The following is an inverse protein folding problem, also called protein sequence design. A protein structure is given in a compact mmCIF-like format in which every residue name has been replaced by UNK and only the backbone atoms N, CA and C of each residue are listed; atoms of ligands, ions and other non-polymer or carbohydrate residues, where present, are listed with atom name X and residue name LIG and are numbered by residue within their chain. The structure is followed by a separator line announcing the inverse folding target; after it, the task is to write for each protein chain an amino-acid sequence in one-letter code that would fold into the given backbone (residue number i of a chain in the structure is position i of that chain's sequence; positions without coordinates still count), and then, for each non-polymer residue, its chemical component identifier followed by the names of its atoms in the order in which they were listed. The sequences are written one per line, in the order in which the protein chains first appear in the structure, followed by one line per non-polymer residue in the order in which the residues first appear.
data_IF_290680553848
#
_entry.id   IF_290680553848
#
_cell.length_a   1.000
_cell.length_b   1.000
_cell.length_c   1.000
_cell.angle_alpha   90.00
_cell.angle_beta   90.00
_cell.angle_gamma   90.00
#
_symmetry.space_group_name_H-M   'P 1'
#
loop_
_entity.id
_entity.type
_entity.pdbx_description
1 polymer ?
#
# COMPACT_ATOMS: atom_id res chain seq x y z
N UNK A 1 -6.17 0.79 5.55
CA UNK A 1 -7.52 1.13 6.08
C UNK A 1 -8.65 1.47 5.53
N UNK A 2 -9.58 0.99 5.63
CA UNK A 2 -11.31 1.22 5.19
C UNK A 2 -11.83 1.38 6.48
N UNK A 3 -12.69 2.33 6.79
CA UNK A 3 -13.76 1.94 7.78
C UNK A 3 -15.06 3.31 7.37
N UNK A 4 -16.06 2.21 7.71
CA UNK A 4 -17.31 3.22 7.65
C UNK A 4 -17.94 4.09 8.93
N UNK A 5 -17.08 5.35 9.48
CA UNK A 5 -17.07 5.81 10.51
C UNK A 5 -16.75 7.19 10.03
N UNK A 6 -16.95 8.05 11.04
CA UNK A 6 -16.36 9.41 11.12
C UNK A 6 -15.04 9.52 11.63
N UNK A 7 -13.91 10.19 10.75
CA UNK A 7 -12.55 10.32 10.71
C UNK A 7 -12.00 10.47 12.10
N UNK A 8 -12.94 11.09 12.75
CA UNK A 8 -12.35 11.41 14.67
C UNK A 8 -12.47 10.00 15.31
N UNK A 9 -13.96 9.61 15.01
CA UNK A 9 -13.93 8.13 15.55
C UNK A 9 -13.19 6.94 15.32
N UNK A 10 -12.45 6.84 14.06
CA UNK A 10 -11.99 6.16 13.41
C UNK A 10 -10.45 5.98 13.97
N UNK A 11 -9.82 7.58 14.04
CA UNK A 11 -8.64 7.93 14.95
C UNK A 11 -8.86 7.68 16.66
N UNK A 12 -9.85 7.87 16.90
CA UNK A 12 -9.96 7.65 18.32
C UNK A 12 -9.57 6.06 18.57
N UNK A 13 -9.89 5.01 17.97
CA UNK A 13 -9.74 3.89 17.95
C UNK A 13 -8.20 3.78 18.58
N UNK A 14 -7.37 4.78 17.85
CA UNK A 14 -5.40 4.23 17.65
C UNK A 14 -5.16 4.91 19.20
N UNK A 15 -5.98 5.72 20.47
CA UNK A 15 -5.04 6.46 20.83
C UNK A 15 -4.68 5.59 22.44
N UNK A 16 -5.89 4.38 22.56
CA UNK A 16 -5.32 3.34 23.33
C UNK A 16 -3.60 3.01 23.14
N UNK A 17 -2.78 3.28 24.24
CA UNK A 17 -1.56 2.85 24.34
C UNK A 17 -1.54 1.78 24.55
N UNK A 18 -1.95 0.46 24.67
CA UNK A 18 -1.95 -0.92 24.98
C UNK A 18 -2.49 -1.92 23.14
N UNK A 19 -2.79 -1.09 22.24
CA UNK A 19 -3.73 -1.44 20.99
C UNK A 19 -1.75 -1.67 20.37
N UNK A 20 -2.01 -2.86 19.95
CA UNK A 20 -0.73 -3.37 18.80
C UNK A 20 -0.53 -2.70 17.55
N UNK A 21 -1.61 -2.45 16.70
CA UNK A 21 -2.11 -1.47 15.70
C UNK A 21 -1.81 0.14 16.54
N UNK A 22 -0.99 0.78 15.44
CA UNK A 22 -1.14 2.46 16.18
C UNK A 22 -1.67 2.92 14.12
N UNK A 23 -1.73 4.41 14.59
CA UNK A 23 -1.76 4.88 13.06
C UNK A 23 -0.96 4.89 12.26
N UNK A 24 0.52 5.30 12.92
CA UNK A 24 1.50 5.37 11.78
C UNK A 24 1.76 3.81 11.16
N UNK A 25 1.44 2.84 11.79
CA UNK A 25 1.57 1.27 10.94
C UNK A 25 0.35 1.31 9.34
N UNK A 26 -0.43 2.38 9.54
CA UNK A 26 -0.98 2.93 8.25
C UNK A 26 -0.86 3.43 7.29
N UNK A 27 -0.66 3.06 6.01
CA UNK A 27 -0.09 4.23 4.86
C UNK A 27 -1.28 5.21 4.46
N UNK A 28 -2.72 4.32 4.24
CA UNK A 28 -3.65 5.75 3.94
C UNK A 28 -4.79 5.00 5.56
N UNK A 29 -5.30 6.01 5.61
CA UNK A 29 -6.42 5.67 6.55
C UNK A 29 -8.26 6.34 5.68
N UNK A 30 -8.87 5.69 5.28
CA UNK A 30 -10.63 5.80 4.39
C UNK A 30 -11.06 5.73 5.76
N UNK A 31 -11.69 6.92 6.35
CA UNK A 31 -13.48 6.56 7.50
C UNK A 31 -14.08 7.48 6.81
N UNK A 32 -14.79 7.16 5.86
CA UNK A 32 -16.24 8.02 5.21
C UNK A 32 -17.11 6.77 5.32
N UNK A 33 -18.11 6.94 5.06
CA UNK A 33 -19.90 6.38 4.58
C UNK A 33 -19.66 5.96 3.52
N UNK A 34 -18.37 6.12 2.85
CA UNK A 34 -18.83 5.67 1.12
C UNK A 34 -18.41 4.01 1.59
N UNK A 35 -19.25 4.10 -0.29
CA UNK A 35 -18.68 2.39 -0.35
C UNK A 35 -17.11 1.69 -0.47
N UNK A 36 -16.64 0.40 0.27
CA UNK A 36 -15.35 0.47 0.71
C UNK A 36 -15.00 -0.10 -0.50
N UNK A 37 -15.48 -0.58 -1.85
CA UNK A 37 -14.76 -0.71 -2.88
C UNK A 37 -14.28 0.41 -3.70
N UNK A 38 -14.99 1.56 -3.34
CA UNK A 38 -14.60 2.92 -4.59
C UNK A 38 -13.69 3.35 -3.38
N UNK A 39 -13.35 3.29 -2.17
CA UNK A 39 -12.32 3.40 -1.29
C UNK A 39 -11.15 3.13 -1.52
N UNK A 40 -11.03 1.05 -1.67
CA UNK A 40 -10.14 0.34 -2.11
C UNK A 40 -9.37 1.00 -3.68
N UNK A 41 -10.57 1.94 -4.44
CA UNK A 41 -10.09 1.82 -5.90
C UNK A 41 -9.23 3.07 -5.50
N UNK A 42 -9.68 4.08 -4.62
CA UNK A 42 -8.45 5.43 -4.33
C UNK A 42 -6.78 5.07 -3.89
N UNK A 43 -7.68 4.35 -2.86
CA UNK A 43 -6.28 3.50 -2.27
C UNK A 43 -5.60 3.13 -2.79
N UNK A 44 -5.56 2.33 -3.79
CA UNK A 44 -4.95 1.67 -5.01
C UNK A 44 -4.38 3.04 -5.84
N UNK A 45 -4.91 3.76 -5.87
CA UNK A 45 -4.75 5.01 -6.83
C UNK A 45 -3.34 5.58 -6.33
N UNK A 46 -3.97 6.08 -5.05
CA UNK A 46 -3.09 6.89 -4.19
C UNK A 46 -1.56 6.43 -3.88
N UNK A 47 -1.36 5.17 -3.43
CA UNK A 47 -0.53 4.21 -3.51
C UNK A 47 0.43 3.88 -4.41
N UNK A 48 -0.34 4.49 -6.07
CA UNK A 48 0.12 3.51 -7.15
C UNK A 48 0.07 1.71 -6.90
N UNK A 49 -0.81 1.37 -6.40
CA UNK A 49 -0.57 -0.34 -6.10
C UNK A 49 -1.82 -0.63 -7.04
N UNK A 50 -1.33 -1.94 -7.91
CA UNK A 50 -2.16 -2.81 -8.25
C UNK A 50 -3.49 -3.61 -7.78
N UNK A 51 -4.84 -3.27 -7.94
CA UNK A 51 -6.02 -3.97 -7.26
C UNK A 51 -5.57 -5.60 -7.01
N UNK A 52 -4.84 -6.37 -7.89
CA UNK A 52 -4.57 -7.81 -7.88
C UNK A 52 -3.43 -7.68 -6.79
N UNK A 53 -2.97 -6.55 -6.24
CA UNK A 53 -1.93 -7.02 -5.29
C UNK A 53 -1.99 -6.28 -3.73
N UNK A 54 -3.80 -6.51 -4.12
CA UNK A 54 -4.55 -5.85 -2.32
C UNK A 54 -5.10 -7.24 -2.17
N UNK A 55 -5.34 -7.60 -0.63
CA UNK A 55 -5.79 -8.16 -0.04
C UNK A 55 -6.93 -7.23 1.13
N UNK A 56 -8.04 -7.85 1.01
CA UNK A 56 -9.24 -6.89 1.78
C UNK A 56 -9.57 -7.69 2.75
N UNK A 57 -9.66 -7.60 3.99
CA UNK A 57 -9.98 -8.24 5.55
C UNK A 57 -11.47 -7.30 6.18
N UNK A 58 -12.65 -8.21 6.10
CA UNK A 58 -13.32 -7.31 6.82
C UNK A 58 -14.24 -8.33 7.73
N UNK A 59 -14.82 -8.28 8.79
CA UNK A 59 -15.82 -9.15 9.82
C UNK A 59 -16.91 -9.11 9.07
N UNK A 60 -17.45 -8.03 8.48
CA UNK A 60 -18.75 -7.98 7.46
C UNK A 60 -18.68 -8.72 6.00
N UNK A 61 -19.60 -9.94 7.02
CA UNK A 61 -20.21 -10.56 5.09
C UNK A 61 -20.17 -9.94 4.18
N UNK A 62 -20.79 -9.14 4.39
CA UNK A 62 -22.08 -8.40 3.18
C UNK A 62 -20.79 -7.44 2.85
N UNK A 63 -19.60 -6.78 3.69
CA UNK A 63 -18.85 -5.65 2.66
C UNK A 63 -17.41 -6.52 1.88
N UNK A 64 -17.67 -7.81 2.48
CA UNK A 64 -16.64 -9.06 1.90
C UNK A 64 -17.34 -9.32 0.22
N UNK A 65 -18.66 -9.89 0.53
CA UNK A 65 -19.52 -10.27 -1.01
C UNK A 65 -19.38 -8.93 -2.40
N UNK A 66 -20.07 -7.56 -1.26
CA UNK A 66 -19.35 -6.39 -2.02
C UNK A 66 -18.68 -6.00 -2.70
N UNK A 67 -17.11 -6.44 -2.22
CA UNK A 67 -16.20 -5.92 -2.94
C UNK A 67 -15.24 -7.24 -3.84
N UNK A 68 -15.61 -8.82 -3.55
CA UNK A 68 -15.48 -9.73 -4.17
C UNK A 68 -16.64 -9.28 -5.59
N UNK A 69 -17.62 -8.75 -5.48
CA UNK A 69 -18.54 -8.73 -6.56
C UNK A 69 -18.32 -7.17 -7.36
N UNK A 70 -17.80 -6.53 -6.81
CA UNK A 70 -17.27 -5.16 -7.49
C UNK A 70 -15.67 -4.86 -7.70
N UNK A 71 -15.01 -5.75 -6.87
CA UNK A 71 -13.19 -5.80 -7.48
C UNK A 71 -13.02 -7.26 -8.16
N UNK A 72 -13.28 -8.06 -8.92
CA UNK A 72 -12.94 -9.60 -8.65
C UNK A 72 -11.17 -9.66 -8.94
N UNK A 73 -10.74 -8.68 -9.09
CA UNK A 73 -8.81 -8.57 -8.85
C UNK A 73 -8.46 -8.25 -7.19
N UNK A 74 -9.35 -7.81 -6.43
CA UNK A 74 -8.77 -7.93 -4.89
C UNK A 74 -9.31 -9.15 -4.38
N UNK A 75 -7.98 -9.89 -3.38
CA UNK A 75 -8.26 -10.68 -2.99
C UNK A 75 -9.06 -10.57 -1.63
N UNK A 76 -9.87 -11.29 -1.61
CA UNK A 76 -10.85 -11.18 -0.13
C UNK A 76 -11.31 -12.67 0.69
N UNK A 77 -10.20 -12.63 1.42
CA UNK A 77 -9.98 -14.19 2.18
C UNK A 77 -11.55 -14.12 3.36
N UNK A 78 -12.05 -15.49 3.60
CA UNK A 78 -13.08 -15.96 3.92
C UNK A 78 -12.51 -15.88 5.79
N UNK A 79 -13.07 -14.87 6.19
CA UNK A 79 -12.18 -14.81 7.87
C UNK A 79 -13.04 -15.39 8.81
N UNK A 80 -14.19 -15.68 8.41
CA UNK A 80 -15.39 -15.89 9.15
C UNK A 80 -15.58 -14.39 10.33
N UNK A 81 -16.66 -14.83 11.13
CA UNK A 81 -16.81 -13.91 12.16
C UNK A 81 -16.26 -13.39 13.42
N UNK A 82 -15.27 -14.36 13.95
CA UNK A 82 -14.47 -15.20 14.66
C UNK A 82 -13.44 -14.14 14.96
N UNK A 83 -12.77 -12.97 15.25
CA UNK A 83 -11.90 -12.08 14.97
C UNK A 83 -10.27 -12.91 15.40
N UNK A 84 -11.10 -13.94 16.64
CA UNK A 84 -9.28 -14.80 16.96
C UNK A 84 -8.36 -15.61 16.01
N UNK A 85 -9.87 -15.90 14.99
CA UNK A 85 -9.50 -16.66 14.24
C UNK A 85 -8.79 -16.20 12.67
N UNK A 86 -8.62 -14.77 12.69
CA UNK A 86 -8.35 -14.25 11.49
C UNK A 86 -6.78 -14.10 11.16
N UNK A 87 -6.00 -14.20 11.85
CA UNK A 87 -4.58 -14.73 12.12
C UNK A 87 -4.55 -16.49 11.15
N UNK A 88 -5.10 -17.05 11.65
CA UNK A 88 -4.98 -18.39 10.93
C UNK A 88 -5.03 -18.23 9.96
N UNK A 89 -6.46 -17.73 9.50
CA UNK A 89 -6.98 -17.92 7.94
C UNK A 89 -5.91 -16.93 7.20
N UNK A 90 -5.26 -15.80 7.85
CA UNK A 90 -4.78 -15.37 6.74
C UNK A 90 -3.14 -16.17 6.34
N UNK A 91 -2.72 -16.41 7.03
CA UNK A 91 -1.35 -17.39 7.19
C UNK A 91 -1.58 -18.33 6.51
N UNK A 92 -3.00 -19.41 6.38
CA UNK A 92 -3.40 -20.43 5.66
C UNK A 92 -3.17 -20.24 4.06
N UNK A 93 -3.49 -18.93 3.99
CA UNK A 93 -4.37 -18.08 2.88
C UNK A 93 -2.49 -18.04 1.96
N UNK A 94 -1.50 -17.85 2.70
CA UNK A 94 -0.27 -17.23 2.15
C UNK A 94 0.17 -15.89 1.84
N UNK A 95 -1.12 -15.12 2.03
CA UNK A 95 -0.56 -13.87 0.99
C UNK A 95 0.31 -13.06 1.46
N UNK A 96 0.77 -13.22 2.77
CA UNK A 96 2.22 -12.05 2.97
C UNK A 96 3.23 -12.84 3.41
N UNK A 97 3.15 -14.30 2.89
CA UNK A 97 5.16 -15.03 3.26
C UNK A 97 5.91 -14.29 1.84
N UNK A 98 7.12 -13.78 2.70
CA UNK A 98 8.02 -13.50 1.73
C UNK A 98 9.38 -14.53 2.29
N UNK A 99 10.07 -14.77 1.15
CA UNK A 99 11.38 -15.31 1.52
C UNK A 99 12.32 -14.86 2.31
N UNK A 100 12.26 -13.64 2.25
CA UNK A 100 13.25 -12.59 2.51
C UNK A 100 12.93 -11.37 2.53
N UNK A 101 12.73 -10.74 3.82
CA UNK A 101 11.94 -9.30 3.56
C UNK A 101 14.02 -8.56 3.35
N UNK A 102 13.61 -7.81 2.45
CA UNK A 102 15.02 -6.52 2.62
C UNK A 102 14.57 -5.29 3.44
N UNK A 103 15.82 -4.67 3.96
CA UNK A 103 15.83 -3.48 4.75
C UNK A 103 14.77 -2.21 4.02
N UNK A 104 14.58 -2.21 2.54
CA UNK A 104 13.20 -1.77 1.99
C UNK A 104 12.18 -1.98 2.36
N UNK A 105 12.06 -3.30 2.20
CA UNK A 105 10.45 -3.65 2.51
C UNK A 105 10.34 -3.23 3.68
N UNK A 106 11.10 -3.05 4.98
CA UNK A 106 10.63 -2.62 6.19
C UNK A 106 10.37 -1.07 6.41
N UNK A 107 10.65 -0.42 5.38
CA UNK A 107 10.64 1.23 5.33
C UNK A 107 8.85 1.29 4.15
N UNK A 108 9.04 0.49 3.45
CA UNK A 108 7.74 0.70 2.45
C UNK A 108 6.58 1.43 2.72
N UNK A 109 6.15 1.57 4.33
CA UNK A 109 5.09 2.28 4.64
C UNK A 109 5.63 3.81 4.68
N UNK A 110 6.78 4.27 4.92
CA UNK A 110 7.41 5.24 4.88
C UNK A 110 7.76 5.73 3.44
N UNK A 111 7.97 4.66 2.20
CA UNK A 111 7.94 5.45 0.93
C UNK A 111 7.16 6.12 0.58
N UNK A 112 5.59 5.24 0.69
CA UNK A 112 4.36 5.52 0.68
C UNK A 112 3.87 6.74 1.24
N UNK A 113 4.10 6.74 2.39
CA UNK A 113 3.94 8.07 2.47
C UNK A 113 4.56 9.34 2.12
N UNK A 114 5.93 9.25 1.96
CA UNK A 114 6.84 10.11 1.62
C UNK A 114 6.20 10.71 -0.25
N UNK A 115 5.58 9.13 -0.89
CA UNK A 115 5.30 9.64 -2.26
C UNK A 115 3.81 10.54 -2.53
N UNK A 116 2.86 9.99 -1.20
CA UNK A 116 2.05 10.64 -1.18
C UNK A 116 2.12 12.31 -0.82
N UNK A 117 3.25 12.96 -0.20
CA UNK A 117 3.64 14.36 0.22
C UNK A 117 4.02 14.67 -1.24
N UNK A 118 4.55 14.52 -1.77
CA UNK A 118 5.13 14.57 -2.89
C UNK A 118 4.90 14.77 -3.90
N UNK A 119 3.60 14.05 -4.66
CA UNK A 119 2.38 14.65 -5.05
C UNK A 119 1.67 15.70 -4.67
N UNK A 120 1.53 15.58 -3.39
CA UNK A 120 0.92 16.78 -3.07
C UNK A 120 1.35 17.85 -2.85
N UNK A 121 3.13 18.34 -2.72
CA UNK A 121 3.69 18.93 -3.10
C UNK A 121 3.77 19.58 -4.64
N UNK A 122 4.12 18.49 -5.55
CA UNK A 122 3.51 18.76 -7.13
C UNK A 122 2.46 19.46 -7.33
N UNK A 123 1.47 19.27 -7.10
CA UNK A 123 -0.08 20.19 -7.40
C UNK A 123 0.32 21.32 -6.63
N UNK A 124 0.82 21.62 -5.67
CA UNK A 124 1.34 23.32 -5.38
C UNK A 124 1.90 23.99 -6.13
N UNK A 125 2.66 23.59 -6.88
CA UNK A 125 3.25 24.15 -8.56
C UNK A 125 2.45 24.23 -9.43
N UNK A 126 2.53 25.58 -10.05
CA UNK A 126 1.55 25.86 -11.29
C UNK A 126 2.50 25.17 -12.59
N UNK A 127 4.18 25.01 -12.84
CA UNK A 127 4.83 24.63 -13.58
C UNK A 127 5.68 23.53 -13.03
N UNK A 128 5.23 22.30 -13.76
CA UNK A 128 6.16 20.90 -13.70
C UNK A 128 7.40 21.22 -13.51
N UNK A 129 7.71 22.03 -14.43
CA UNK A 129 9.43 22.19 -14.71
C UNK A 129 9.74 22.60 -13.13
N UNK A 130 9.25 24.01 -12.63
CA UNK A 130 9.55 24.38 -11.51
C UNK A 130 9.82 23.55 -10.32
N UNK A 131 8.55 22.31 -10.12
CA UNK A 131 8.84 21.32 -9.17
C UNK A 131 9.79 20.40 -9.17
N UNK A 132 10.34 20.27 -10.59
CA UNK A 132 11.45 19.39 -10.59
C UNK A 132 12.84 19.65 -10.51
N UNK A 133 12.97 21.87 -10.58
CA UNK A 133 14.01 21.88 -10.54
C UNK A 133 14.10 22.50 -8.69
N UNK A 134 12.73 22.44 -8.03
CA UNK A 134 12.60 22.33 -6.68
C UNK A 134 13.63 21.24 -5.75
N UNK A 135 13.04 20.65 -6.51
CA UNK A 135 14.09 18.95 -5.77
C UNK A 135 15.17 19.00 -6.10
N UNK A 136 15.80 19.48 -6.37
CA UNK A 136 17.85 19.68 -6.34
C UNK A 136 18.06 17.80 -6.79
N UNK A 137 17.50 17.50 -7.35
CA UNK A 137 17.79 15.87 -7.63
C UNK A 137 19.54 16.07 -8.44
N UNK A 138 19.88 14.81 -7.64
CA UNK A 138 21.45 14.92 -7.88
C UNK A 138 21.64 13.12 -8.73
N UNK A 139 22.48 12.98 -9.46
CA UNK A 139 22.17 11.69 -10.31
C UNK A 139 23.83 10.93 -10.28
N UNK A 140 24.17 10.46 -9.45
CA UNK A 140 25.34 9.56 -9.91
C UNK A 140 25.11 8.61 -10.97
N UNK A 141 25.99 8.79 -12.09
CA UNK A 141 26.08 7.39 -12.64
C UNK A 141 27.29 6.22 -12.75
N UNK A 142 27.22 4.79 -12.22
CA UNK A 142 28.13 4.20 -12.18
C UNK A 142 28.01 2.59 -12.73
N UNK A 143 29.25 2.32 -13.06
CA UNK A 143 28.99 0.48 -13.59
C UNK A 143 28.19 -0.15 -12.48
N UNK A 144 28.28 -1.32 -12.92
CA UNK A 144 27.09 -2.13 -12.44
C UNK A 144 28.99 -2.79 -11.53
N UNK A 145 28.30 -3.49 -10.17
CA UNK A 145 29.54 -4.20 -9.68
C UNK A 145 28.80 -5.46 -8.96
N UNK A 146 29.38 -6.48 -8.92
CA UNK A 146 29.17 -7.60 -8.23
C UNK A 146 28.38 -7.05 -6.74
N UNK A 147 28.40 -6.16 -5.75
CA UNK A 147 27.56 -5.66 -5.21
C UNK A 147 26.51 -5.42 -4.77
N UNK A 148 25.89 -5.27 -6.63
CA UNK A 148 24.69 -4.46 -6.61
C UNK A 148 23.80 -5.32 -7.33
N UNK A 149 23.93 -6.35 -7.59
CA UNK A 149 23.53 -7.63 -8.40
C UNK A 149 22.49 -7.80 -7.73
N UNK A 150 22.36 -8.35 -6.79
CA UNK A 150 20.85 -8.73 -6.07
C UNK A 150 19.73 -7.43 -6.22
N UNK A 151 20.79 -6.05 -5.90
CA UNK A 151 19.48 -5.01 -5.66
C UNK A 151 18.97 -4.51 -7.30
N UNK A 152 20.32 -5.06 -8.24
CA UNK A 152 19.66 -4.42 -9.54
C UNK A 152 18.42 -5.31 -10.21
N UNK A 153 18.53 -6.39 -9.94
CA UNK A 153 17.94 -7.61 -9.87
C UNK A 153 16.77 -7.61 -9.47
N UNK A 154 16.60 -7.21 -8.09
CA UNK A 154 15.12 -6.54 -7.21
C UNK A 154 14.37 -5.75 -8.11
N UNK A 155 15.24 -4.63 -8.39
CA UNK A 155 14.31 -3.43 -8.86
C UNK A 155 14.17 -3.68 -10.48
N UNK A 156 15.05 -4.36 -11.32
CA UNK A 156 14.49 -4.74 -12.75
C UNK A 156 13.02 -5.99 -12.36
N UNK A 157 12.99 -6.76 -11.13
CA UNK A 157 11.52 -7.46 -11.44
C UNK A 157 10.24 -6.62 -10.70
N UNK A 158 11.08 -5.26 -10.02
CA UNK A 158 9.81 -4.72 -9.36
C UNK A 158 9.60 -3.49 -9.88
N UNK A 159 10.07 -3.07 -10.53
CA UNK A 159 9.95 -1.72 -11.52
C UNK A 159 9.24 -2.17 -13.09
N UNK A 160 7.61 -1.38 -13.30
CA UNK A 160 6.83 -1.89 -14.42
C UNK A 160 7.25 -0.60 -15.33
N UNK A 161 7.50 0.54 -14.46
CA UNK A 161 8.25 1.82 -15.69
C UNK A 161 9.49 1.74 -16.26
N UNK A 162 10.19 1.59 -17.01
CA UNK A 162 11.24 2.04 -17.65
C UNK A 162 12.17 0.64 -17.80
N UNK A 163 10.92 -0.47 -17.53
CA UNK A 163 11.73 -1.65 -18.14
C UNK A 163 10.82 -1.76 -19.29
N UNK A 164 12.05 -1.58 -20.49
CA UNK A 164 11.44 -1.26 -22.12
C UNK A 164 10.87 -2.90 -22.18
N UNK A 165 11.58 -3.82 -21.85
CA UNK A 165 11.31 -5.41 -22.73
C UNK A 165 10.14 -6.20 -21.74
N UNK A 166 9.84 -5.10 -20.56
CA UNK A 166 9.51 -6.54 -19.56
C UNK A 166 9.27 -7.35 -18.79
N UNK A 167 11.00 -8.12 -19.59
CA UNK A 167 11.17 -9.58 -19.37
C UNK A 167 12.15 -9.35 -18.00
N UNK A 168 11.17 -10.62 -16.89
CA UNK A 168 11.80 -10.57 -15.35
C UNK A 168 12.85 -11.98 -14.97
#
# INVERSE_FOLDING_TARGET
GCTKNENSVALSGFKNNSNLLKKNHFSIIKANWENKAKNIIEISKELNIGLDSMVFIDDSKFERELVKKQLPMVEVPEVGSDPEKYIFYLDREKYFENSKLSKEDLQRTNFYKTNIKREEDQNNFKDYNQYLRSLKMKTNLKSFKNENIDRIYQLINKTNQFNLTTKR
#
